data_IF_396918488918
#
_entry.id   IF_396918488918
#
_cell.length_a   1.000
_cell.length_b   1.000
_cell.length_c   1.000
_cell.angle_alpha   90.00
_cell.angle_beta   90.00
_cell.angle_gamma   90.00
#
_symmetry.space_group_name_H-M   'P 1'
#
loop_
_entity.id
_entity.type
_entity.pdbx_description
1 polymer ?
#
# COMPACT_ATOMS: atom_id res chain seq x y z
N UNK A 1 5.93 3.68 12.58
CA UNK A 1 6.39 3.82 10.95
C UNK A 1 5.32 4.50 10.72
N UNK A 2 5.35 5.26 9.44
CA UNK A 2 3.75 6.13 8.88
C UNK A 2 4.19 6.65 7.47
N UNK A 3 2.93 7.06 7.07
CA UNK A 3 3.40 7.47 5.62
C UNK A 3 3.34 9.24 5.84
N UNK A 4 3.88 9.76 5.20
CA UNK A 4 3.32 11.30 4.92
C UNK A 4 3.15 11.81 3.19
N UNK A 5 2.05 12.71 3.22
CA UNK A 5 1.75 12.45 1.53
C UNK A 5 2.27 13.82 0.48
N UNK A 6 4.18 14.26 1.71
CA UNK A 6 4.54 14.76 1.02
C UNK A 6 6.18 14.36 1.01
N UNK A 7 6.89 14.12 0.19
CA UNK A 7 8.33 13.36 -0.02
C UNK A 7 9.48 14.38 -1.15
N UNK A 8 10.72 13.50 -1.55
CA UNK A 8 11.20 13.79 -2.44
C UNK A 8 10.81 14.10 -3.76
N UNK A 9 9.38 13.71 -4.15
CA UNK A 9 8.82 13.32 -5.57
C UNK A 9 7.79 14.65 -5.76
N UNK A 10 7.08 14.88 -4.13
CA UNK A 10 5.81 15.79 -3.89
C UNK A 10 4.69 14.03 -3.50
N UNK A 11 5.05 12.52 -3.74
CA UNK A 11 3.91 11.69 -3.85
C UNK A 11 3.78 11.17 -2.66
N UNK A 12 4.94 11.14 -2.05
CA UNK A 12 4.59 10.70 0.02
C UNK A 12 5.76 9.81 0.13
N UNK A 13 6.01 9.64 0.94
CA UNK A 13 6.59 8.33 1.63
C UNK A 13 6.27 7.51 2.87
N UNK A 14 7.35 6.17 2.63
CA UNK A 14 7.04 5.73 3.98
C UNK A 14 8.65 6.17 5.03
N UNK A 15 8.24 5.74 6.49
CA UNK A 15 9.31 6.58 7.22
C UNK A 15 9.17 5.84 8.53
N UNK A 16 10.31 5.66 9.00
CA UNK A 16 10.57 5.10 10.52
C UNK A 16 10.52 6.44 11.05
N UNK A 17 10.04 6.47 12.13
CA UNK A 17 10.28 7.28 13.75
C UNK A 17 11.21 6.51 15.28
N UNK A 18 12.21 6.65 15.37
CA UNK A 18 12.89 6.27 16.53
C UNK A 18 12.18 6.70 18.06
N UNK A 19 12.28 6.34 19.06
CA UNK A 19 11.58 6.95 19.77
C UNK A 19 12.46 7.98 20.62
N UNK A 20 13.64 8.78 20.02
CA UNK A 20 14.62 9.56 19.70
C UNK A 20 14.27 10.52 18.94
N UNK A 21 13.30 10.36 18.60
CA UNK A 21 12.90 11.49 17.59
C UNK A 21 13.92 11.49 15.99
N UNK A 22 14.32 10.35 15.80
CA UNK A 22 15.39 9.82 14.11
C UNK A 22 14.32 9.33 13.31
N UNK A 23 14.08 10.40 12.39
CA UNK A 23 13.21 10.41 11.21
C UNK A 23 14.23 9.76 10.16
N UNK A 24 13.88 7.93 9.45
CA UNK A 24 14.46 7.38 8.15
C UNK A 24 13.05 7.68 7.16
N UNK A 25 13.87 7.98 6.04
CA UNK A 25 12.68 7.75 4.78
C UNK A 25 13.14 6.21 4.12
N UNK A 26 12.22 5.10 4.24
CA UNK A 26 12.20 3.87 4.32
C UNK A 26 12.08 3.79 2.70
N UNK A 27 10.87 4.54 2.04
CA UNK A 27 10.88 4.88 0.49
C UNK A 27 10.14 5.64 0.01
N UNK A 28 10.30 6.27 -0.79
CA UNK A 28 10.03 7.54 -1.82
C UNK A 28 9.15 7.01 -2.96
N UNK A 29 7.81 7.42 -2.77
CA UNK A 29 6.49 7.53 -3.96
C UNK A 29 6.85 8.04 -5.36
N UNK A 30 6.74 7.73 -5.89
CA UNK A 30 7.28 7.73 -8.00
C UNK A 30 5.86 8.29 -8.57
N UNK A 31 4.54 8.29 -8.38
CA UNK A 31 3.75 8.10 -8.85
C UNK A 31 3.10 7.10 -9.86
N UNK A 32 4.16 7.15 -10.97
CA UNK A 32 3.79 6.15 -12.23
C UNK A 32 5.01 5.31 -12.56
N UNK A 33 4.81 3.93 -12.55
CA UNK A 33 4.06 3.13 -12.09
C UNK A 33 3.63 2.73 -10.34
N UNK A 34 4.49 2.90 -10.37
CA UNK A 34 4.16 3.33 -8.67
C UNK A 34 3.18 3.58 -7.85
N UNK A 35 2.74 3.87 -6.54
CA UNK A 35 1.83 4.74 -5.69
C UNK A 35 1.88 6.10 -5.58
N UNK A 36 1.17 7.42 -5.12
CA UNK A 36 1.06 8.30 -4.64
C UNK A 36 -0.28 8.16 -3.42
N UNK A 37 0.15 9.85 -3.21
CA UNK A 37 -0.53 10.32 -1.85
C UNK A 37 -0.72 8.80 -1.26
N UNK A 38 0.33 8.65 0.31
CA UNK A 38 -0.30 7.39 0.92
C UNK A 38 -0.64 7.92 2.62
N UNK A 39 -1.79 7.88 2.48
CA UNK A 39 -2.50 9.04 3.48
C UNK A 39 -2.92 7.60 4.60
N UNK A 40 -3.03 6.46 4.10
CA UNK A 40 -3.40 5.79 5.28
C UNK A 40 -2.27 5.07 6.09
N UNK A 41 -2.71 4.76 7.58
CA UNK A 41 -1.50 3.66 8.90
C UNK A 41 -1.52 2.76 7.61
N UNK A 42 0.00 1.85 7.92
CA UNK A 42 0.43 0.93 7.80
C UNK A 42 0.00 -0.53 8.53
N UNK A 43 -0.01 -1.51 8.05
CA UNK A 43 0.30 -2.24 8.57
C UNK A 43 0.96 -3.22 8.73
N UNK A 44 1.90 -3.82 9.68
CA UNK A 44 3.23 -4.99 9.82
C UNK A 44 3.39 -6.16 10.46
N UNK A 45 3.97 -7.16 9.40
CA UNK A 45 3.73 -8.53 9.31
C UNK A 45 4.88 -8.53 10.18
N UNK A 46 5.01 -9.78 10.75
CA UNK A 46 5.82 -11.00 11.50
C UNK A 46 7.48 -10.97 11.11
N UNK A 47 7.65 -10.37 9.86
CA UNK A 47 8.77 -10.54 9.16
C UNK A 47 9.43 -8.84 9.03
N UNK A 48 8.53 -8.03 9.43
CA UNK A 48 8.86 -6.39 9.70
C UNK A 48 8.82 -5.60 8.34
N UNK A 49 8.19 -6.29 7.11
CA UNK A 49 7.35 -5.68 6.24
C UNK A 49 6.50 -4.61 6.49
N UNK A 50 6.27 -3.71 5.56
CA UNK A 50 5.26 -2.62 5.81
C UNK A 50 3.68 -3.07 4.75
N UNK A 51 2.56 -2.84 5.11
CA UNK A 51 1.68 -2.72 3.87
C UNK A 51 0.81 -1.71 4.01
N UNK A 52 0.47 -1.33 3.14
CA UNK A 52 -0.12 -0.23 2.92
C UNK A 52 -0.87 0.11 1.63
N UNK A 53 -1.70 1.19 1.58
CA UNK A 53 -1.87 1.95 0.43
C UNK A 53 -1.53 3.10 0.07
N UNK A 54 -2.26 3.64 -1.41
CA UNK A 54 -1.42 4.52 -1.79
C UNK A 54 -2.94 5.14 -2.85
N UNK A 55 -3.81 6.26 -2.63
CA UNK A 55 -4.95 6.64 -3.00
C UNK A 55 -5.05 6.80 -4.76
N UNK A 56 -3.88 7.40 -4.91
CA UNK A 56 -3.12 7.78 -6.68
C UNK A 56 -2.07 6.72 -6.76
N UNK A 57 -1.74 6.84 -8.17
CA UNK A 57 -1.28 6.34 -9.21
C UNK A 57 -1.65 5.44 -9.14
N UNK A 58 -0.42 3.93 -9.93
CA UNK A 58 -0.71 2.71 -10.03
C UNK A 58 -0.49 3.03 -11.47
N UNK A 59 -0.66 1.52 -12.10
CA UNK A 59 -0.60 1.76 -13.40
C UNK A 59 -2.27 2.16 -14.42
N UNK A 60 -2.83 2.50 -13.94
CA UNK A 60 -3.89 3.32 -14.28
C UNK A 60 -4.55 4.56 -13.58
N UNK A 61 -3.62 4.81 -12.45
CA UNK A 61 -3.37 6.43 -11.42
C UNK A 61 -4.95 6.19 -10.77
N UNK A 62 -5.38 5.27 -9.95
CA UNK A 62 -6.46 4.93 -9.42
C UNK A 62 -6.07 4.11 -7.56
N UNK A 63 -4.77 4.40 -7.40
CA UNK A 63 -3.80 4.06 -6.35
C UNK A 63 -3.67 2.22 -6.01
N UNK A 64 -3.18 1.55 -5.22
CA UNK A 64 -2.38 0.59 -5.16
C UNK A 64 -2.41 0.73 -3.84
N UNK A 65 -2.46 -1.20 -3.81
CA UNK A 65 -1.63 -1.95 -2.60
C UNK A 65 -0.51 -2.16 -2.19
N UNK A 66 0.32 -1.43 -1.71
CA UNK A 66 2.09 -1.96 -1.57
C UNK A 66 2.46 -2.23 -0.69
N UNK A 67 3.82 -2.90 -0.68
CA UNK A 67 4.77 -3.72 0.48
C UNK A 67 6.00 -2.73 -0.21
N UNK A 68 6.52 -2.98 1.37
CA UNK A 68 8.03 -2.24 1.55
C UNK A 68 8.70 -3.14 2.79
N UNK A 69 9.66 -3.44 1.95
CA UNK A 69 10.36 -4.94 3.14
C UNK A 69 11.17 -4.08 4.06
N UNK A 70 12.36 -5.01 4.74
CA UNK A 70 12.83 -4.16 5.95
C UNK A 70 14.15 -3.72 4.95
N UNK A 71 14.61 -4.01 3.91
CA UNK A 71 15.69 -3.43 3.16
C UNK A 71 15.03 -2.02 2.59
N UNK A 72 13.78 -1.27 2.98
CA UNK A 72 13.31 -0.02 1.63
C UNK A 72 12.95 -0.26 0.38
N UNK A 73 12.87 -1.59 -0.21
CA UNK A 73 12.53 -2.37 -1.54
C UNK A 73 10.95 -2.15 -1.40
N UNK A 74 10.01 -1.78 -2.26
CA UNK A 74 8.74 -1.69 -2.78
C UNK A 74 8.15 -2.80 -3.66
N UNK A 75 7.27 -3.72 -3.51
CA UNK A 75 6.33 -4.14 -4.24
C UNK A 75 4.63 -3.79 -4.50
N UNK A 76 4.53 -3.66 -5.68
CA UNK A 76 3.10 -2.86 -5.81
C UNK A 76 2.24 -4.83 -5.66
N UNK A 77 1.76 -5.20 -4.82
CA UNK A 77 0.83 -5.80 -4.56
C UNK A 77 -0.36 -5.88 -5.69
N UNK A 78 -0.90 -4.60 -5.92
CA UNK A 78 -2.32 -4.48 -6.73
C UNK A 78 -1.90 -2.96 -7.28
N UNK A 79 -2.49 -2.71 -8.44
CA UNK A 79 -2.96 -1.61 -8.64
C UNK A 79 -4.17 -1.72 -9.09
N UNK A 80 -4.95 -0.48 -8.36
CA UNK A 80 -6.25 -0.82 -8.72
C UNK A 80 -6.56 -0.12 -10.53
N UNK A 81 -7.94 -0.82 -11.42
CA UNK A 81 -8.24 -0.24 -12.49
C UNK A 81 -9.54 0.46 -12.87
N UNK A 82 -10.12 0.57 -11.66
CA UNK A 82 -11.40 1.14 -11.53
C UNK A 82 -12.41 0.21 -11.38
N UNK A 83 -12.69 -0.55 -12.25
CA UNK A 83 -13.84 -1.91 -11.61
C UNK A 83 -13.28 -2.33 -10.55
N UNK A 84 -12.14 -2.36 -10.57
CA UNK A 84 -11.83 -3.42 -8.63
C UNK A 84 -11.68 -2.41 -7.83
N UNK A 85 -11.69 -1.24 -7.86
CA UNK A 85 -11.68 -0.14 -6.97
C UNK A 85 -11.37 1.11 -7.23
N UNK A 86 -11.40 2.30 -6.79
CA UNK A 86 -10.92 3.98 -7.15
C UNK A 86 -10.05 4.59 -5.79
N UNK A 87 -9.33 5.03 -5.82
CA UNK A 87 -9.05 5.77 -4.05
C UNK A 87 -8.76 5.10 -2.86
N UNK A 88 -8.05 3.60 -2.85
CA UNK A 88 -8.08 2.97 -1.26
C UNK A 88 -7.43 4.02 -0.58
N UNK A 89 -8.28 4.79 0.11
CA UNK A 89 -8.22 5.66 1.25
C UNK A 89 -7.89 5.06 2.64
N UNK A 90 -8.31 4.12 2.97
CA UNK A 90 -8.63 3.53 4.47
C UNK A 90 -7.55 2.42 4.73
N UNK A 91 -6.75 2.30 5.96
CA UNK A 91 -5.61 1.53 6.31
C UNK A 91 -6.09 0.11 5.85
N UNK A 92 -5.10 -0.83 5.97
CA UNK A 92 -5.44 -2.07 5.82
C UNK A 92 -5.74 -3.03 6.89
N UNK A 93 -6.56 -3.98 7.39
CA UNK A 93 -6.24 -5.33 7.83
C UNK A 93 -5.57 -6.71 7.53
N UNK A 94 -4.58 -7.09 8.43
CA UNK A 94 -3.60 -8.50 8.13
C UNK A 94 -4.51 -9.36 9.29
N UNK A 95 -5.17 -10.36 8.60
CA UNK A 95 -5.36 -11.54 9.29
C UNK A 95 -4.11 -12.33 9.88
N UNK A 96 -4.24 -13.40 10.37
CA UNK A 96 -3.03 -14.50 10.58
C UNK A 96 -2.34 -15.46 9.72
N UNK A 97 -2.88 -15.48 8.67
CA UNK A 97 -2.73 -15.84 7.63
C UNK A 97 -1.99 -15.00 6.71
N UNK A 98 -1.87 -13.47 6.78
CA UNK A 98 -1.07 -12.54 6.12
C UNK A 98 -2.09 -12.18 4.82
N UNK A 99 -3.41 -12.61 4.71
CA UNK A 99 -4.54 -12.03 3.93
C UNK A 99 -4.61 -10.56 4.23
N UNK A 100 -4.64 -9.77 2.81
CA UNK A 100 -5.08 -8.26 3.55
C UNK A 100 -5.88 -7.56 2.85
N UNK A 101 -6.76 -6.83 4.11
CA UNK A 101 -8.32 -6.40 4.12
C UNK A 101 -8.53 -5.10 3.65
N UNK A 102 -9.28 -4.45 2.71
CA UNK A 102 -9.47 -2.94 3.24
C UNK A 102 -11.05 -2.43 2.05
N UNK A 103 -10.27 -1.68 1.62
CA UNK A 103 -12.02 -0.96 1.03
C UNK A 103 -11.16 0.73 0.07
N UNK A 104 -12.47 0.82 -1.18
CA UNK A 104 -12.12 1.42 -1.96
C UNK A 104 -13.22 2.73 -2.00
N UNK A 105 -12.62 4.23 -2.12
CA UNK A 105 -13.86 5.15 -1.80
C UNK A 105 -14.56 4.84 -3.01
N UNK A 106 -14.23 4.75 -4.00
CA UNK A 106 -14.93 4.59 -5.81
C UNK A 106 -14.45 3.59 -6.52
N UNK A 107 -15.71 3.40 -7.76
CA UNK A 107 -15.25 1.78 -8.67
C UNK A 107 -16.18 1.12 -8.26
N UNK A 108 -15.68 -0.31 -8.61
CA UNK A 108 -16.84 -1.35 -8.61
C UNK A 108 -17.55 -1.02 -9.52
N UNK A 109 -18.42 -2.24 -9.45
CA UNK A 109 -19.84 -2.47 -10.30
C UNK A 109 -21.20 -1.29 -10.42
N UNK A 110 -21.07 -0.50 -9.51
CA UNK A 110 -22.23 0.36 -9.44
C UNK A 110 -21.04 1.91 -8.99
N UNK A 111 -20.08 1.92 -8.56
CA UNK A 111 -19.48 3.60 -8.97
C UNK A 111 -19.09 3.65 -7.09
N UNK A 112 -19.79 3.09 -6.54
CA UNK A 112 -19.21 3.23 -4.56
C UNK A 112 -18.64 2.66 -4.32
N UNK A 113 -17.77 1.48 -4.93
CA UNK A 113 -16.25 1.65 -3.74
C UNK A 113 -16.72 -0.10 -3.37
N UNK A 114 -15.48 -0.80 -3.25
CA UNK A 114 -15.27 -1.90 -3.06
C UNK A 114 -14.28 -2.59 -1.39
N UNK A 115 -14.87 -3.42 -1.20
CA UNK A 115 -14.36 -3.79 -0.16
C UNK A 115 -13.37 -5.30 -0.82
N UNK A 116 -12.30 -5.54 -0.65
CA UNK A 116 -11.38 -6.57 -1.29
C UNK A 116 -10.74 -7.13 -0.05
N UNK A 117 -9.91 -8.07 -0.96
CA UNK A 117 -9.39 -9.06 -0.34
C UNK A 117 -8.16 -9.60 -0.51
N UNK A 118 -6.80 -9.52 -0.42
CA UNK A 118 -5.62 -9.61 -1.32
C UNK A 118 -5.45 -10.86 -0.74
N UNK A 119 -4.79 -12.04 -1.19
CA UNK A 119 -4.47 -13.50 -0.63
C UNK A 119 -3.56 -13.61 -0.21
N UNK A 120 -2.51 -14.01 0.79
CA UNK A 120 -0.90 -13.72 0.80
C UNK A 120 -0.84 -15.55 0.13
N UNK A 121 -0.60 -15.55 -1.28
CA UNK A 121 0.25 -16.61 -1.94
C UNK A 121 1.54 -16.83 -2.00
N UNK A 122 2.02 -16.28 -0.86
CA UNK A 122 3.67 -16.14 -0.71
C UNK A 122 3.70 -17.65 -0.23
N UNK A 123 2.80 -18.21 0.69
CA UNK A 123 2.97 -19.29 1.34
C UNK A 123 2.62 -21.07 0.10
N UNK A 124 1.92 -20.53 -0.81
CA UNK A 124 2.08 -21.80 -1.86
C UNK A 124 3.14 -22.05 -2.97
N UNK A 125 4.42 -22.35 -2.32
CA UNK A 125 5.37 -22.55 -3.11
C UNK A 125 5.24 -23.23 -4.85
N UNK A 126 4.90 -22.37 -5.55
CA UNK A 126 4.67 -22.86 -6.71
C UNK A 126 5.81 -22.93 -7.66
N UNK A 127 7.00 -22.86 -7.22
CA UNK A 127 7.88 -22.99 -8.39
C UNK A 127 7.50 -23.81 -9.77
N UNK A 128 7.56 -22.76 -10.90
CA UNK A 128 7.69 -23.54 -12.00
C UNK A 128 8.89 -23.72 -12.28
#
# INVERSE_FOLDING_TARGET
YGTASSGAFGYGTVFKLTPRGTYDVLYSFTNVPDGATPEAGLVRDSKGNLYGTTASGGAFGYGTVFKVDTTGTEIILHSFSGTDGIQPQAGLVMDKAGNLYGTTVFGGASGGGTVFKLASLWRMGYFL
#
